data_IF_718625856115
#
_entry.id   IF_718625856115
#
_cell.length_a   1.000
_cell.length_b   1.000
_cell.length_c   1.000
_cell.angle_alpha   90.00
_cell.angle_beta   90.00
_cell.angle_gamma   90.00
#
_symmetry.space_group_name_H-M   'P 1'
#
loop_
_entity.id
_entity.type
_entity.pdbx_description
1 polymer ?
#
# COMPACT_ATOMS: atom_id res chain seq x y z
N UNK A 1 17.43 8.66 -8.00
CA UNK A 1 16.69 7.01 -7.96
C UNK A 1 17.24 6.20 -9.40
N UNK A 2 17.64 4.71 -8.54
CA UNK A 2 18.61 4.40 -9.50
C UNK A 2 17.15 3.40 -11.12
N UNK A 3 17.52 3.11 -11.84
CA UNK A 3 16.22 2.55 -12.72
C UNK A 3 16.41 0.97 -12.00
N UNK A 4 17.32 0.50 -11.78
CA UNK A 4 17.09 -0.83 -10.88
C UNK A 4 16.41 -0.91 -9.77
N UNK A 5 16.43 0.12 -8.85
CA UNK A 5 15.45 0.11 -7.66
C UNK A 5 14.11 0.60 -8.85
N UNK A 6 13.28 0.84 -9.43
CA UNK A 6 12.52 1.04 -9.99
C UNK A 6 11.90 -0.27 -10.54
N UNK A 7 12.53 -0.81 -11.44
CA UNK A 7 12.53 -2.29 -11.26
C UNK A 7 12.20 -3.62 -10.50
N UNK A 8 13.12 -3.23 -9.53
CA UNK A 8 13.01 -4.56 -8.77
C UNK A 8 11.46 -3.91 -7.89
N UNK A 9 11.11 -2.73 -7.60
CA UNK A 9 9.68 -2.45 -6.99
C UNK A 9 8.72 -2.87 -7.72
N UNK A 10 8.45 -2.92 -9.04
CA UNK A 10 7.97 -2.94 -9.95
C UNK A 10 7.19 -4.47 -10.10
N UNK A 11 8.61 -5.46 -9.56
CA UNK A 11 8.49 -6.90 -10.02
C UNK A 11 8.24 -6.97 -8.31
N UNK A 12 8.27 -6.40 -7.64
CA UNK A 12 7.23 -6.82 -6.33
C UNK A 12 5.63 -6.37 -6.25
N UNK A 13 5.60 -5.14 -6.59
CA UNK A 13 4.04 -4.76 -7.51
C UNK A 13 3.52 -5.94 -8.06
N UNK A 14 4.27 -6.67 -9.25
CA UNK A 14 3.25 -7.55 -10.38
C UNK A 14 3.12 -8.68 -9.12
N UNK A 15 4.45 -8.85 -8.23
CA UNK A 15 4.40 -10.41 -7.51
C UNK A 15 3.09 -10.13 -6.32
N UNK A 16 2.83 -9.13 -6.02
CA UNK A 16 1.83 -9.03 -5.31
C UNK A 16 0.44 -9.05 -6.04
N UNK A 17 0.15 -8.34 -7.06
CA UNK A 17 -1.02 -8.74 -7.66
C UNK A 17 -1.26 -9.94 -8.48
N UNK A 18 -0.84 -10.98 -8.09
CA UNK A 18 -0.67 -12.01 -9.00
C UNK A 18 -1.18 -12.92 -7.51
N UNK A 19 -1.18 -12.31 -6.47
CA UNK A 19 -2.03 -13.42 -5.67
C UNK A 19 -3.22 -13.65 -5.56
N UNK A 20 -3.89 -14.59 -5.80
CA UNK A 20 -4.89 -15.24 -5.28
C UNK A 20 -5.50 -15.08 -4.09
N UNK A 21 -6.06 -13.98 -3.59
CA UNK A 21 -6.38 -14.56 -2.16
C UNK A 21 -8.18 -14.42 -1.75
N UNK A 22 -8.83 -15.17 -3.02
CA UNK A 22 -10.34 -14.28 -3.18
C UNK A 22 -10.40 -15.97 -2.17
N UNK A 23 -9.98 -16.93 -1.64
CA UNK A 23 -9.89 -18.24 -1.18
C UNK A 23 -9.69 -18.41 0.05
N UNK A 24 -9.09 -16.91 1.03
CA UNK A 24 -8.45 -16.94 2.23
C UNK A 24 -10.03 -17.83 3.30
N UNK A 25 -9.53 -18.62 4.08
CA UNK A 25 -10.13 -19.24 5.02
C UNK A 25 -9.85 -21.29 4.65
N UNK A 26 -8.54 -21.04 3.68
CA UNK A 26 -7.75 -22.55 3.50
C UNK A 26 -6.97 -22.35 4.77
N UNK A 27 -7.09 -23.13 5.59
CA UNK A 27 -5.57 -22.93 7.02
C UNK A 27 -4.47 -23.05 5.57
N UNK A 28 -3.90 -23.82 5.05
CA UNK A 28 -3.07 -24.33 3.77
C UNK A 28 -2.82 -22.75 3.57
N UNK A 29 -3.34 -21.60 3.29
CA UNK A 29 -3.37 -20.55 2.67
C UNK A 29 -3.06 -19.67 3.62
N UNK A 30 -2.84 -19.42 5.45
CA UNK A 30 -2.84 -19.33 6.50
C UNK A 30 -1.77 -19.67 7.20
N UNK A 31 -0.85 -20.83 6.80
CA UNK A 31 0.25 -21.22 7.30
C UNK A 31 1.57 -20.87 7.01
N UNK A 32 2.86 -21.18 7.42
CA UNK A 32 3.96 -19.73 6.81
C UNK A 32 4.44 -20.38 5.86
N UNK A 33 4.01 -20.99 5.27
CA UNK A 33 4.69 -21.01 3.55
C UNK A 33 3.23 -20.96 2.74
N UNK A 34 2.20 -19.71 3.17
CA UNK A 34 0.44 -19.54 2.33
C UNK A 34 1.14 -18.48 1.47
N UNK A 35 0.29 -18.26 0.46
CA UNK A 35 -0.18 -17.02 -0.33
C UNK A 35 -0.12 -16.04 0.91
N UNK A 36 -1.05 -15.77 1.77
CA UNK A 36 -1.33 -14.75 2.77
C UNK A 36 0.12 -14.31 3.16
N UNK A 37 1.03 -14.92 3.81
CA UNK A 37 1.96 -14.86 4.27
C UNK A 37 2.91 -14.28 3.09
N UNK A 38 3.30 -14.47 2.09
CA UNK A 38 4.33 -14.02 1.21
C UNK A 38 3.53 -12.93 0.58
N UNK A 39 2.18 -12.47 0.33
CA UNK A 39 1.57 -11.05 -0.05
C UNK A 39 2.55 -10.57 1.21
N UNK A 40 2.03 -10.68 2.58
CA UNK A 40 2.21 -9.49 3.22
C UNK A 40 3.63 -9.44 3.59
N UNK A 41 4.56 -10.30 3.42
CA UNK A 41 6.00 -10.24 3.26
C UNK A 41 6.62 -9.70 2.40
N UNK A 42 6.03 -9.83 1.15
CA UNK A 42 6.50 -9.19 -0.34
C UNK A 42 5.52 -7.35 -0.05
N UNK A 43 4.46 -7.09 0.55
CA UNK A 43 3.67 -6.03 0.47
C UNK A 43 4.61 -5.03 1.14
N UNK A 44 5.08 -5.87 2.55
CA UNK A 44 6.03 -5.13 3.05
C UNK A 44 7.38 -4.45 2.63
N UNK A 45 8.12 -5.05 1.71
CA UNK A 45 9.29 -4.92 1.07
C UNK A 45 9.09 -3.73 -0.06
N UNK A 46 7.76 -3.93 -0.87
CA UNK A 46 7.26 -3.00 -1.43
C UNK A 46 7.09 -1.50 -0.87
N UNK A 47 6.76 -1.66 0.24
CA UNK A 47 5.89 -0.05 0.88
C UNK A 47 7.36 0.45 1.15
N UNK A 48 8.40 -0.01 1.87
CA UNK A 48 9.71 0.16 1.96
C UNK A 48 10.56 0.71 1.58
N UNK A 49 10.64 0.17 0.03
CA UNK A 49 11.09 0.57 -1.31
C UNK A 49 9.96 1.32 -1.71
N UNK A 50 8.68 1.19 -1.79
CA UNK A 50 8.27 3.03 -2.03
C UNK A 50 8.33 4.06 -1.01
N UNK A 51 8.56 3.89 0.06
CA UNK A 51 8.87 5.08 1.02
C UNK A 51 10.03 5.43 0.63
N UNK A 52 11.22 5.00 0.38
CA UNK A 52 12.56 5.52 -0.10
C UNK A 52 12.03 6.40 -1.43
N UNK A 53 11.62 5.79 -2.47
CA UNK A 53 11.36 6.85 -3.13
C UNK A 53 10.40 7.51 -3.83
N UNK A 54 9.62 7.71 -2.53
CA UNK A 54 8.42 8.95 -2.48
C UNK A 54 9.63 9.76 -1.69
N UNK A 55 11.04 9.42 -1.64
CA UNK A 55 11.40 10.56 -0.01
C UNK A 55 10.90 10.90 1.22
N UNK A 56 10.05 9.93 1.87
CA UNK A 56 9.40 10.27 3.37
C UNK A 56 10.37 9.87 4.31
N UNK A 57 9.91 10.36 5.42
CA UNK A 57 11.26 9.96 6.85
C UNK A 57 10.05 10.00 7.49
N UNK A 58 10.54 9.47 8.94
CA UNK A 58 9.60 9.00 9.74
C UNK A 58 8.70 7.71 9.20
N UNK A 59 9.20 6.80 8.53
CA UNK A 59 8.22 5.74 7.95
C UNK A 59 8.30 4.87 9.22
N UNK A 60 7.14 4.07 8.81
CA UNK A 60 6.73 2.74 9.36
C UNK A 60 6.10 1.87 8.46
N UNK A 61 6.59 0.98 8.64
CA UNK A 61 5.83 -0.41 7.61
C UNK A 61 5.19 -1.10 8.56
N UNK A 62 3.55 -1.84 8.73
CA UNK A 62 3.03 -2.71 9.43
C UNK A 62 2.71 -3.40 8.29
N UNK A 63 2.28 -5.15 9.34
CA UNK A 63 1.63 -5.72 8.12
C UNK A 63 0.34 -6.42 9.27
N UNK A 64 -0.81 -6.87 9.18
CA UNK A 64 -2.18 -7.06 9.77
C UNK A 64 -2.25 -8.26 9.17
N UNK A 65 -2.23 -9.52 9.56
CA UNK A 65 -3.25 -10.84 8.91
C UNK A 65 -4.60 -10.59 9.11
N UNK A 66 -5.22 -9.67 9.45
CA UNK A 66 -6.63 -10.09 10.20
C UNK A 66 -7.45 -11.40 10.74
N UNK A 67 -7.86 -11.58 9.92
CA UNK A 67 -8.70 -13.02 10.61
C UNK A 67 -8.46 -14.06 9.39
N UNK A 68 -9.05 -14.91 9.55
CA UNK A 68 -8.99 -16.49 8.75
C UNK A 68 -9.60 -15.70 7.41
N UNK A 69 -10.72 -14.75 7.29
CA UNK A 69 -11.33 -14.67 5.56
C UNK A 69 -10.96 -13.88 5.01
N UNK A 70 -10.02 -13.37 5.46
CA UNK A 70 -9.69 -11.81 4.65
C UNK A 70 -8.38 -12.06 4.09
N UNK A 71 -7.61 -11.07 3.76
CA UNK A 71 -6.04 -10.90 3.06
C UNK A 71 -5.02 -10.68 3.85
N UNK A 72 -5.63 -9.65 4.62
CA UNK A 72 -4.61 -8.70 5.77
C UNK A 72 -4.59 -7.68 4.93
N UNK A 73 -3.57 -6.56 5.80
CA UNK A 73 -2.98 -5.78 4.65
C UNK A 73 -1.94 -5.30 5.44
N UNK A 74 -1.02 -4.51 4.82
CA UNK A 74 0.48 -4.02 4.56
C UNK A 74 0.00 -2.31 4.21
N UNK A 75 0.55 -1.85 5.88
CA UNK A 75 0.62 -0.48 5.69
C UNK A 75 1.59 0.51 5.90
N UNK A 76 2.05 1.39 5.26
CA UNK A 76 2.97 2.55 4.95
C UNK A 76 2.17 3.55 5.50
N UNK A 77 3.33 4.35 7.10
CA UNK A 77 3.09 5.59 6.88
C UNK A 77 4.25 6.63 7.12
N UNK A 78 4.36 7.59 6.30
CA UNK A 78 5.45 8.46 6.46
C UNK A 78 5.38 9.68 5.98
N UNK A 79 6.23 10.66 6.55
CA UNK A 79 6.21 12.13 6.48
C UNK A 79 6.94 13.14 5.09
N UNK A 80 6.25 14.08 5.06
CA UNK A 80 7.46 14.85 3.99
C UNK A 80 7.37 15.99 4.91
N UNK A 81 7.79 17.33 4.75
CA UNK A 81 8.21 18.31 4.85
C UNK A 81 6.76 18.86 5.56
N UNK A 82 5.56 18.76 5.35
CA UNK A 82 4.68 19.48 5.85
C UNK A 82 3.47 19.07 5.55
N UNK A 83 3.36 17.51 5.87
CA UNK A 83 2.46 16.57 6.07
C UNK A 83 3.08 14.94 5.59
N UNK A 84 2.04 14.15 5.53
CA UNK A 84 3.04 12.55 4.81
C UNK A 84 1.50 12.14 4.01
N UNK A 85 2.09 11.07 4.37
CA UNK A 85 0.83 10.12 3.41
C UNK A 85 0.60 8.52 4.22
N UNK A 86 -0.23 7.91 4.18
CA UNK A 86 -0.54 6.50 4.27
C UNK A 86 -0.96 5.80 3.10
N UNK A 87 -0.52 4.91 3.16
CA UNK A 87 -0.44 3.71 2.01
C UNK A 87 -0.78 2.30 2.64
N UNK A 88 -2.22 2.17 2.22
CA UNK A 88 -2.62 0.51 2.60
C UNK A 88 -2.73 -0.23 1.51
N UNK A 89 -1.96 -1.96 1.45
CA UNK A 89 -2.33 -2.71 0.60
C UNK A 89 -3.29 -3.56 0.96
N UNK A 90 -4.31 -4.18 0.30
CA UNK A 90 -4.61 -5.40 0.73
C UNK A 90 -5.71 -5.79 -0.59
N UNK A 91 -6.64 -6.99 -0.71
CA UNK A 91 -7.07 -7.44 -1.46
C UNK A 91 -8.52 -7.84 -0.67
N UNK A 92 -9.68 -7.19 -1.57
CA UNK A 92 -10.93 -7.74 -1.09
C UNK A 92 -11.15 -9.16 -1.41
N UNK A 93 -11.80 -9.57 -0.19
CA UNK A 93 -12.27 -10.63 -0.14
C UNK A 93 -13.71 -10.71 -0.99
N UNK A 94 -14.23 -11.76 -1.94
CA UNK A 94 -15.43 -11.68 -2.89
C UNK A 94 -15.00 -10.50 -3.94
N UNK A 95 -14.18 -10.13 -4.35
CA UNK A 95 -13.61 -10.06 -5.91
C UNK A 95 -14.22 -8.42 -6.10
N UNK A 96 -13.26 -7.68 -4.95
CA UNK A 96 -13.34 -5.95 -5.14
C UNK A 96 -12.29 -5.81 -5.42
N UNK A 97 -12.50 -4.45 -6.84
CA UNK A 97 -11.19 -4.12 -7.84
C UNK A 97 -10.29 -3.54 -7.07
N UNK A 98 -10.67 -3.02 -5.67
CA UNK A 98 -9.38 -1.94 -5.20
C UNK A 98 -8.38 -2.52 -4.01
N UNK A 99 -7.11 -2.73 -4.40
CA UNK A 99 -5.96 -3.11 -3.66
C UNK A 99 -5.44 -2.12 -2.83
N UNK A 100 -5.13 -0.73 -3.52
CA UNK A 100 -3.99 -0.09 -2.64
C UNK A 100 -5.09 1.57 -2.09
N UNK A 101 -5.25 1.73 -0.83
CA UNK A 101 -5.67 2.92 -0.24
C UNK A 101 -4.58 4.12 -0.31
N UNK A 102 -4.88 5.52 -0.26
CA UNK A 102 -3.71 6.21 0.28
C UNK A 102 -4.67 7.59 0.63
N UNK A 103 -3.98 8.39 1.14
CA UNK A 103 -4.85 9.24 1.99
C UNK A 103 -3.74 10.27 2.59
N UNK A 104 -3.80 11.14 2.40
CA UNK A 104 -2.71 12.75 3.35
C UNK A 104 -3.07 12.39 5.10
N UNK A 105 -1.97 12.76 5.59
CA UNK A 105 -2.10 12.63 6.92
C UNK A 105 -0.98 14.00 7.31
N UNK A 106 -1.39 14.10 9.05
CA UNK A 106 -0.75 15.17 9.27
C UNK A 106 0.57 14.58 10.38
N UNK A 107 0.33 13.71 10.62
CA UNK A 107 1.49 13.37 11.85
C UNK A 107 1.64 11.84 11.40
N UNK A 108 2.94 11.03 11.88
CA UNK A 108 2.73 9.58 11.78
C UNK A 108 1.76 8.69 12.33
N UNK A 109 0.95 9.27 13.33
CA UNK A 109 0.07 8.62 14.21
C UNK A 109 -1.65 9.13 14.15
N UNK A 110 -1.71 9.87 12.73
CA UNK A 110 -2.62 10.20 12.06
C UNK A 110 -3.62 9.19 11.76
N UNK A 111 -4.71 8.75 12.30
CA UNK A 111 -5.50 7.83 11.93
C UNK A 111 -6.71 7.84 10.84
N UNK A 112 -7.01 9.03 11.27
CA UNK A 112 -8.46 9.77 10.34
C UNK A 112 -7.59 10.37 8.93
N UNK A 113 -6.89 10.88 8.95
CA UNK A 113 -5.93 11.68 7.63
C UNK A 113 -7.13 12.16 6.73
N UNK A 114 -6.46 12.71 5.81
CA UNK A 114 -7.67 13.33 4.71
C UNK A 114 -8.58 12.24 4.05
N UNK A 115 -9.17 12.44 2.86
CA UNK A 115 -9.93 11.38 2.26
C UNK A 115 -9.19 10.39 1.75
N UNK A 116 -9.46 9.16 1.52
CA UNK A 116 -9.28 8.04 1.29
C UNK A 116 -9.32 7.93 -0.01
N UNK A 117 -8.46 7.58 -1.06
CA UNK A 117 -8.19 7.35 -2.27
C UNK A 117 -8.34 6.29 -2.61
N UNK A 118 -8.40 5.73 -3.88
CA UNK A 118 -8.15 4.52 -3.89
C UNK A 118 -7.67 4.17 -5.89
N UNK A 119 -6.73 3.22 -5.40
CA UNK A 119 -6.20 2.63 -6.81
C UNK A 119 -7.08 0.63 -7.31
N UNK A 120 -7.36 0.73 -8.01
CA UNK A 120 -7.51 -0.60 -8.59
C UNK A 120 -6.33 -1.66 -9.05
N UNK A 121 -6.89 -2.87 -8.94
CA UNK A 121 -5.93 -3.80 -9.89
C UNK A 121 -5.72 -3.36 -10.73
N UNK A 122 -6.61 -3.03 -11.35
CA UNK A 122 -6.22 -2.27 -13.34
C UNK A 122 -5.64 -1.30 -13.36
N UNK A 123 -5.87 -0.15 -12.62
CA UNK A 123 -4.77 1.16 -12.09
C UNK A 123 -3.39 0.88 -12.30
N UNK A 124 -3.13 -0.19 -11.17
CA UNK A 124 -1.54 -0.90 -11.22
C UNK A 124 -1.08 -1.71 -11.90
N UNK A 125 -1.88 -2.39 -12.57
CA UNK A 125 -1.58 -3.34 -13.79
C UNK A 125 -1.04 -2.95 -15.47
N UNK A 126 -2.31 -1.68 -15.17
CA UNK A 126 -1.84 -0.99 -16.69
C UNK A 126 -1.08 0.29 -16.63
N UNK A 127 -1.02 1.07 -15.31
CA UNK A 127 0.57 1.98 -15.18
C UNK A 127 1.63 1.56 -15.21
N UNK A 128 2.75 2.69 -15.23
CA UNK A 128 4.10 2.21 -14.89
C UNK A 128 4.51 2.57 -13.44
N UNK A 129 5.66 2.02 -11.92
CA UNK A 129 5.82 2.16 -11.00
C UNK A 129 6.40 4.40 -11.13
N UNK A 130 6.58 4.44 -12.30
CA UNK A 130 7.28 5.85 -11.94
C UNK A 130 5.68 6.91 -12.19
N UNK A 131 4.23 6.65 -13.14
CA UNK A 131 3.19 7.00 -12.74
C UNK A 131 2.78 6.35 -11.49
N UNK A 132 2.71 5.54 -10.48
CA UNK A 132 2.20 5.41 -9.43
C UNK A 132 2.87 6.34 -8.44
N UNK A 133 4.39 6.92 -8.55
CA UNK A 133 5.10 7.62 -7.85
C UNK A 133 4.69 8.76 -8.10
N UNK A 134 4.25 9.57 -9.06
CA UNK A 134 4.26 10.76 -9.47
C UNK A 134 2.38 10.55 -8.93
N UNK A 135 1.36 9.96 -9.24
CA UNK A 135 0.09 10.00 -8.52
C UNK A 135 0.22 9.65 -6.81
N UNK A 136 0.78 9.38 -6.36
CA UNK A 136 1.03 9.58 -4.90
C UNK A 136 2.23 10.61 -4.49
N UNK A 137 3.04 10.99 -5.28
CA UNK A 137 3.83 12.38 -4.74
C UNK A 137 3.11 13.58 -5.19
N UNK A 138 1.60 13.73 -5.50
CA UNK A 138 0.92 14.83 -5.48
C UNK A 138 0.45 15.32 -4.59
N UNK A 139 0.18 14.05 -3.54
CA UNK A 139 -0.30 14.32 -2.32
C UNK A 139 0.64 15.33 -1.16
N UNK A 140 1.96 15.50 -1.71
CA UNK A 140 2.60 16.24 -1.42
C UNK A 140 2.66 17.70 -0.90
N UNK A 141 2.34 18.00 -1.78
CA UNK A 141 1.69 19.42 -2.39
C UNK A 141 0.00 20.04 -1.77
N UNK A 142 -0.83 18.61 -1.30
CA UNK A 142 -1.52 18.55 -0.44
C UNK A 142 -1.07 18.91 1.10
N UNK A 143 -2.45 19.79 1.58
CA UNK A 143 -2.70 19.99 3.01
C UNK A 143 -3.81 18.39 3.24
N UNK A 144 -3.64 18.17 4.48
CA UNK A 144 -4.72 16.93 4.52
C UNK A 144 -6.02 17.67 5.17
N UNK A 145 -6.77 17.22 3.85
CA UNK A 145 -8.28 17.52 3.60
C UNK A 145 -8.93 18.19 4.73
N UNK A 146 -9.57 19.54 5.24
CA UNK A 146 -10.23 19.68 5.97
C UNK A 146 -11.63 19.57 6.43
N UNK A 147 -11.89 18.96 5.11
CA UNK A 147 -13.47 18.52 4.81
C UNK A 147 -13.58 17.49 6.02
N UNK A 148 -12.83 16.55 6.71
CA UNK A 148 -13.16 15.58 7.79
C UNK A 148 -12.78 16.19 9.42
N UNK A 149 -12.43 17.65 9.19
CA UNK A 149 -12.49 17.73 10.21
C UNK A 149 -13.26 18.82 10.70
N UNK A 150 -14.33 19.26 9.78
CA UNK A 150 -15.47 20.21 9.90
C UNK A 150 -16.36 19.20 10.27
#
# INVERSE_FOLDING_TARGET
>A
MSVKSQESNMRRLSMLLSHDLSFIGDERECGPNGSKKAFLNTGKAFLRALARDLGLHDVTVSANSGGIAVSGECALIGMWETGGIYVCLYQSAGGGNDVLLYRTVRHCRDYKGGYNRFLSRRDLEGGSYAHLLETLSRLRKDRVDNERAA
#
